data_IF_142328211430
#
_entry.id   IF_142328211430
#
_cell.length_a   1.000
_cell.length_b   1.000
_cell.length_c   1.000
_cell.angle_alpha   90.00
_cell.angle_beta   90.00
_cell.angle_gamma   90.00
#
_symmetry.space_group_name_H-M   'P 1'
#
loop_
_entity.id
_entity.type
_entity.pdbx_description
1 polymer ?
#
# COMPACT_ATOMS: atom_id res chain seq x y z
N UNK A 1 44.18 -34.70 18.41
CA UNK A 1 44.71 -33.89 17.58
C UNK A 1 43.01 -33.18 17.38
N UNK A 2 42.56 -31.71 17.54
CA UNK A 2 41.50 -31.17 17.71
C UNK A 2 41.60 -30.10 16.49
N UNK A 3 40.18 -30.63 16.07
CA UNK A 3 40.07 -29.89 14.36
C UNK A 3 39.36 -28.83 14.87
N UNK A 4 40.21 -27.42 14.42
CA UNK A 4 39.29 -26.29 14.37
C UNK A 4 38.30 -25.70 13.29
N UNK A 5 37.12 -25.71 13.69
CA UNK A 5 36.12 -25.73 13.43
C UNK A 5 36.01 -24.04 13.07
N UNK A 6 36.51 -23.88 11.75
CA UNK A 6 36.48 -22.39 11.10
C UNK A 6 34.79 -22.42 11.10
N UNK A 7 34.71 -20.84 11.50
CA UNK A 7 33.20 -20.06 11.28
C UNK A 7 33.33 -19.66 10.42
N UNK A 8 32.71 -20.64 9.43
CA UNK A 8 32.71 -19.67 7.71
C UNK A 8 31.41 -19.37 7.78
N UNK A 9 31.50 -17.97 7.41
CA UNK A 9 30.76 -17.16 6.81
C UNK A 9 29.77 -16.97 6.34
N UNK A 10 28.29 -17.95 5.41
CA UNK A 10 27.32 -18.49 4.76
C UNK A 10 27.54 -17.58 3.83
N UNK A 11 28.14 -17.20 3.71
CA UNK A 11 28.14 -15.77 2.51
C UNK A 11 29.70 -15.39 2.48
N UNK A 12 30.67 -15.87 1.48
CA UNK A 12 32.32 -15.57 1.06
C UNK A 12 32.05 -14.29 0.47
N UNK A 13 31.19 -13.06 1.09
CA UNK A 13 31.48 -11.81 0.44
C UNK A 13 32.92 -11.25 0.38
N UNK A 14 33.69 -10.76 -0.45
CA UNK A 14 34.64 -10.18 -0.48
C UNK A 14 34.84 -9.17 0.39
N UNK A 15 35.93 -9.26 1.35
CA UNK A 15 36.20 -7.43 2.06
C UNK A 15 35.81 -6.29 1.21
N UNK A 16 36.12 -5.65 0.34
CA UNK A 16 35.85 -4.81 -0.48
C UNK A 16 34.51 -4.64 -0.42
N UNK A 17 33.51 -5.63 -0.95
CA UNK A 17 32.02 -5.84 -1.12
C UNK A 17 31.17 -5.01 -0.14
N UNK A 18 31.46 -5.50 1.10
CA UNK A 18 31.08 -5.36 2.79
C UNK A 18 31.27 -4.05 2.99
N UNK A 19 32.78 -3.39 2.71
CA UNK A 19 33.44 -2.09 2.66
C UNK A 19 32.02 -1.21 1.74
N UNK A 20 31.84 -2.01 0.29
CA UNK A 20 31.24 -0.68 -0.77
C UNK A 20 29.84 -0.79 0.01
N UNK A 21 29.09 -1.94 0.23
CA UNK A 21 27.86 -2.00 0.96
C UNK A 21 27.78 -0.74 2.14
N UNK A 22 28.54 -0.83 3.06
CA UNK A 22 28.35 0.22 3.99
C UNK A 22 28.31 1.49 3.38
N UNK A 23 29.51 1.56 2.78
CA UNK A 23 29.62 3.04 1.88
C UNK A 23 28.39 3.75 1.31
N UNK A 24 27.75 2.46 0.36
CA UNK A 24 26.16 2.77 0.08
C UNK A 24 25.32 2.94 0.68
N UNK A 25 25.31 2.17 1.74
CA UNK A 25 24.42 2.53 3.29
C UNK A 25 24.05 3.63 3.44
N UNK A 26 25.67 4.04 3.90
CA UNK A 26 25.53 5.78 4.12
C UNK A 26 24.86 6.63 2.99
N UNK A 27 26.02 6.16 1.94
CA UNK A 27 25.20 7.46 0.71
C UNK A 27 23.98 7.16 0.36
N UNK A 28 23.05 6.78 0.45
CA UNK A 28 21.94 6.35 0.52
C UNK A 28 20.77 7.18 1.57
N UNK A 29 21.59 6.64 2.32
CA UNK A 29 21.12 7.65 3.85
C UNK A 29 20.71 9.11 3.91
N UNK A 30 21.93 9.93 2.52
CA UNK A 30 21.60 11.23 2.50
C UNK A 30 22.20 11.95 4.55
N UNK A 31 21.58 10.96 5.31
CA UNK A 31 21.90 12.09 6.91
C UNK A 31 23.65 11.06 7.28
N UNK A 32 24.59 11.96 8.19
CA UNK A 32 25.58 11.93 8.46
C UNK A 32 25.72 10.93 10.01
N UNK A 33 24.55 11.25 10.90
CA UNK A 33 23.98 10.17 11.73
C UNK A 33 23.61 8.81 11.84
N UNK A 34 24.21 7.59 12.10
CA UNK A 34 23.46 6.52 12.25
C UNK A 34 21.65 6.54 12.59
N UNK A 35 21.19 5.72 11.76
CA UNK A 35 19.62 5.57 12.27
C UNK A 35 19.55 5.26 13.72
N UNK A 36 19.03 6.37 14.49
CA UNK A 36 18.51 6.26 15.58
C UNK A 36 17.06 5.64 15.50
N UNK A 37 16.49 5.05 16.43
CA UNK A 37 15.37 4.05 16.73
C UNK A 37 14.98 5.21 17.42
N UNK A 38 13.76 5.92 16.89
CA UNK A 38 12.50 7.03 17.81
C UNK A 38 12.27 6.33 18.91
N UNK A 39 12.12 4.94 19.11
CA UNK A 39 11.51 4.07 19.98
C UNK A 39 12.16 3.73 21.13
N UNK A 40 11.70 4.34 22.17
CA UNK A 40 12.39 3.77 23.49
C UNK A 40 12.87 2.70 24.00
N UNK A 41 13.38 2.00 24.12
CA UNK A 41 13.76 0.68 24.43
C UNK A 41 13.13 -0.74 23.56
N UNK A 42 13.85 -0.52 22.32
CA UNK A 42 13.14 -1.33 21.53
C UNK A 42 12.81 -2.66 22.00
N UNK A 43 14.19 -3.56 22.37
CA UNK A 43 14.32 -4.54 22.28
C UNK A 43 13.63 -4.91 24.01
N UNK A 44 13.17 -6.33 23.44
CA UNK A 44 12.61 -6.96 24.57
C UNK A 44 13.26 -6.90 26.06
N UNK A 45 14.66 -7.65 25.76
CA UNK A 45 15.58 -8.37 26.53
C UNK A 45 15.97 -6.90 27.30
N UNK A 46 16.11 -5.52 26.65
CA UNK A 46 16.49 -4.45 28.07
C UNK A 46 15.25 -4.16 28.44
N UNK A 47 14.04 -4.34 28.38
CA UNK A 47 12.69 -4.17 28.73
C UNK A 47 12.94 -5.58 29.98
N UNK A 48 12.56 -6.51 30.07
CA UNK A 48 12.68 -7.81 31.01
C UNK A 48 14.10 -8.35 31.92
N UNK A 49 15.24 -8.28 30.99
CA UNK A 49 15.94 -8.50 31.53
C UNK A 49 16.99 -7.39 32.60
N UNK A 50 17.70 -8.15 33.92
CA UNK A 50 18.53 -7.48 34.51
C UNK A 50 17.88 -6.87 35.50
N UNK A 51 17.92 -5.57 35.93
CA UNK A 51 17.43 -4.50 37.08
C UNK A 51 15.96 -3.97 36.11
N UNK A 52 15.99 -4.04 34.83
CA UNK A 52 14.40 -3.93 34.15
C UNK A 52 14.32 -2.51 33.55
N UNK A 53 13.35 -1.33 33.40
CA UNK A 53 13.23 -0.30 32.82
C UNK A 53 13.30 0.89 34.02
N UNK A 54 14.35 1.61 34.01
CA UNK A 54 14.20 2.79 34.97
C UNK A 54 13.20 3.54 34.62
N UNK A 55 12.78 4.17 35.91
CA UNK A 55 11.10 5.23 36.23
C UNK A 55 11.26 6.22 34.79
N UNK A 56 12.14 6.80 34.47
CA UNK A 56 12.57 7.55 33.01
C UNK A 56 12.17 6.64 32.08
N UNK A 57 12.77 5.17 31.84
CA UNK A 57 12.80 4.92 30.64
C UNK A 57 11.45 4.29 30.32
N UNK A 58 10.10 3.93 31.39
CA UNK A 58 9.31 3.14 31.55
C UNK A 58 8.18 4.65 31.60
N UNK A 59 9.06 6.02 31.97
CA UNK A 59 7.77 7.18 31.47
C UNK A 59 7.77 7.35 30.16
N UNK A 60 9.02 7.26 29.13
CA UNK A 60 9.12 7.82 28.09
C UNK A 60 8.15 6.37 27.07
N UNK A 61 8.40 5.11 27.65
CA UNK A 61 7.49 4.41 27.05
C UNK A 61 6.47 4.63 27.21
N UNK A 62 5.79 5.03 28.53
CA UNK A 62 4.63 4.92 28.31
C UNK A 62 3.51 6.74 27.78
N UNK A 63 4.90 7.41 27.36
CA UNK A 63 3.97 8.29 26.31
C UNK A 63 3.93 7.51 24.93
N UNK A 64 5.26 6.80 24.60
CA UNK A 64 4.82 6.42 23.28
C UNK A 64 4.07 5.52 22.50
N UNK A 65 3.75 4.42 24.03
CA UNK A 65 2.29 3.98 23.72
C UNK A 65 0.98 4.33 23.24
N UNK A 66 1.34 5.70 23.70
CA UNK A 66 0.17 6.71 23.79
C UNK A 66 0.11 7.19 22.62
N UNK A 67 1.44 7.71 22.22
CA UNK A 67 1.32 8.39 21.09
C UNK A 67 1.09 7.37 19.41
N UNK A 68 1.16 6.18 19.95
CA UNK A 68 0.65 5.27 18.97
C UNK A 68 -0.62 4.89 19.20
N UNK A 69 -1.51 5.76 19.83
CA UNK A 69 -3.00 5.80 19.68
C UNK A 69 -3.70 6.94 19.16
N UNK A 70 -3.45 6.48 17.90
CA UNK A 70 -4.41 7.34 16.33
C UNK A 70 -5.83 7.87 16.54
N UNK A 71 -5.63 9.26 16.91
CA UNK A 71 -6.79 9.83 17.06
C UNK A 71 -7.94 9.83 16.68
N UNK A 72 -7.60 9.43 14.74
CA UNK A 72 -8.78 9.51 13.23
C UNK A 72 -8.35 8.86 12.54
N UNK A 73 -9.03 8.34 11.91
CA UNK A 73 -8.92 7.29 10.71
C UNK A 73 -8.18 8.33 9.47
N UNK A 74 -7.32 7.50 8.40
CA UNK A 74 -7.08 8.36 7.18
C UNK A 74 -8.47 9.29 6.84
N UNK A 75 -8.79 10.65 6.45
CA UNK A 75 -9.29 11.21 5.69
C UNK A 75 -9.14 11.53 4.56
N UNK A 76 -10.58 11.18 4.09
CA UNK A 76 -10.09 11.52 2.45
C UNK A 76 -10.83 12.78 2.21
N UNK A 77 -9.19 13.34 1.94
CA UNK A 77 -9.43 14.92 1.38
C UNK A 77 -9.65 15.03 -0.62
N UNK A 78 -10.70 15.18 -0.82
CA UNK A 78 -10.99 15.10 -2.50
C UNK A 78 -9.64 16.06 -3.27
N UNK A 79 -9.36 16.99 -2.65
CA UNK A 79 -8.31 18.12 -2.86
C UNK A 79 -6.59 17.53 -3.12
N UNK A 80 -6.42 16.43 -2.23
CA UNK A 80 -5.40 15.95 -2.37
C UNK A 80 -5.38 14.42 -3.85
N UNK A 81 -6.22 14.55 -4.31
CA UNK A 81 -6.18 13.61 -5.39
C UNK A 81 -7.05 14.12 -6.46
N UNK A 82 -7.10 15.36 -7.26
CA UNK A 82 -7.32 16.20 -8.10
C UNK A 82 -7.64 15.09 -9.10
N UNK A 83 -9.57 14.86 -9.56
CA UNK A 83 -9.11 14.24 -10.91
C UNK A 83 -9.69 15.05 -12.18
N UNK A 84 -8.72 14.48 -13.25
CA UNK A 84 -9.16 15.67 -14.65
C UNK A 84 -10.36 15.88 -15.18
N UNK A 85 -10.98 17.12 -15.65
CA UNK A 85 -12.66 16.48 -16.23
C UNK A 85 -13.42 15.82 -16.55
N UNK A 86 -12.20 15.15 -17.94
CA UNK A 86 -13.05 14.14 -18.24
C UNK A 86 -13.29 13.21 -17.23
N UNK A 87 -11.97 12.71 -16.28
CA UNK A 87 -12.69 12.03 -15.40
C UNK A 87 -13.88 12.19 -14.94
N UNK A 88 -13.87 12.90 -14.30
CA UNK A 88 -14.85 13.55 -13.28
C UNK A 88 -16.35 13.26 -14.41
N UNK A 89 -16.57 14.02 -15.78
CA UNK A 89 -17.74 13.56 -16.26
C UNK A 89 -18.42 12.23 -16.69
N UNK A 90 -17.02 11.37 -17.10
CA UNK A 90 -17.17 9.94 -16.90
C UNK A 90 -17.68 9.30 -15.90
N UNK A 91 -16.99 9.80 -14.58
CA UNK A 91 -17.58 8.88 -13.31
C UNK A 91 -18.65 9.75 -12.76
N UNK A 92 -19.17 10.83 -13.50
CA UNK A 92 -20.29 11.41 -12.61
C UNK A 92 -21.86 10.43 -12.74
N UNK A 93 -22.05 9.46 -13.87
CA UNK A 93 -23.33 8.70 -13.88
C UNK A 93 -22.85 7.73 -13.15
N UNK A 94 -22.29 6.67 -12.61
CA UNK A 94 -21.39 5.82 -12.14
C UNK A 94 -21.96 6.19 -10.32
N UNK A 95 -21.16 7.36 -10.26
CA UNK A 95 -21.02 7.79 -8.90
C UNK A 95 -22.78 8.11 -8.55
N UNK A 96 -23.70 8.84 -9.47
CA UNK A 96 -25.29 8.92 -8.83
C UNK A 96 -25.84 7.52 -9.14
N UNK A 97 -25.64 6.50 -10.05
CA UNK A 97 -26.82 5.85 -10.01
C UNK A 97 -26.56 4.88 -9.10
N UNK A 98 -25.26 4.88 -9.15
CA UNK A 98 -24.63 3.15 -8.28
C UNK A 98 -23.98 3.69 -6.39
N UNK A 99 -23.12 4.56 -7.01
CA UNK A 99 -21.74 5.57 -6.06
C UNK A 99 -23.33 5.69 -4.55
N UNK A 100 -23.76 6.72 -5.03
CA UNK A 100 -24.92 6.98 -3.84
C UNK A 100 -25.86 6.20 -3.25
N UNK A 101 -26.40 5.58 -3.99
CA UNK A 101 -27.75 4.49 -3.46
C UNK A 101 -27.09 3.58 -2.67
N UNK A 102 -25.72 2.98 -3.42
CA UNK A 102 -24.43 1.93 -2.48
C UNK A 102 -24.00 2.02 -1.48
N UNK A 103 -23.59 3.54 -1.07
CA UNK A 103 -23.52 3.66 0.41
C UNK A 103 -24.58 3.99 1.10
N UNK A 104 -25.89 4.21 1.09
CA UNK A 104 -27.12 4.14 1.58
C UNK A 104 -26.87 2.77 1.95
N UNK A 105 -27.54 1.61 1.49
CA UNK A 105 -27.84 0.30 1.64
C UNK A 105 -26.43 -0.79 1.62
N UNK A 106 -25.60 -0.50 1.83
CA UNK A 106 -24.04 -1.12 2.35
C UNK A 106 -23.35 -0.69 2.62
N UNK A 107 -22.15 -1.53 2.98
CA UNK A 107 -20.88 -0.87 3.46
C UNK A 107 -19.94 -0.28 2.78
N UNK A 108 -19.10 0.46 3.43
CA UNK A 108 -18.10 1.67 2.47
C UNK A 108 -17.34 1.05 1.54
N UNK A 109 -16.93 -0.70 2.32
CA UNK A 109 -15.83 -1.16 1.43
C UNK A 109 -17.12 -1.88 -0.05
N UNK A 110 -18.23 -2.21 0.45
CA UNK A 110 -18.96 -3.09 -0.43
C UNK A 110 -19.70 -1.97 -1.55
N UNK A 111 -19.84 -0.98 -1.14
CA UNK A 111 -20.08 0.23 -2.32
C UNK A 111 -19.13 0.60 -3.09
N UNK A 112 -17.80 0.35 -2.77
CA UNK A 112 -16.59 0.85 -3.32
C UNK A 112 -16.44 0.20 -4.36
N UNK A 113 -16.23 -1.86 -4.19
CA UNK A 113 -16.13 -2.50 -4.94
C UNK A 113 -17.54 -1.98 -6.20
N UNK A 114 -18.99 -1.92 -5.38
CA UNK A 114 -19.65 -1.95 -6.80
C UNK A 114 -19.68 -0.87 -7.52
N UNK A 115 -19.14 0.41 -6.91
CA UNK A 115 -19.19 1.60 -8.24
C UNK A 115 -17.66 1.13 -8.71
N UNK A 116 -16.85 0.36 -8.48
CA UNK A 116 -15.89 0.03 -9.54
C UNK A 116 -16.30 -1.34 -10.72
N UNK A 117 -17.01 -1.59 -10.27
CA UNK A 117 -17.32 -3.52 -11.05
C UNK A 117 -18.33 -3.42 -11.58
N UNK A 118 -19.34 -2.51 -11.14
CA UNK A 118 -21.38 -2.29 -12.04
C UNK A 118 -20.91 -1.60 -13.64
N UNK A 119 -20.08 -0.72 -13.75
CA UNK A 119 -20.13 0.40 -14.91
C UNK A 119 -19.24 -0.71 -15.83
N UNK A 120 -18.34 -1.15 -15.36
CA UNK A 120 -17.10 -2.11 -16.14
C UNK A 120 -18.06 -3.28 -17.08
N UNK A 121 -18.83 -3.97 -16.03
CA UNK A 121 -19.49 -4.96 -16.46
C UNK A 121 -20.40 -4.71 -17.80
N UNK A 122 -20.95 -3.52 -17.27
CA UNK A 122 -22.32 -2.58 -18.15
C UNK A 122 -21.54 -2.31 -19.74
N UNK A 123 -20.18 -1.75 -19.56
CA UNK A 123 -19.60 -1.29 -20.80
C UNK A 123 -18.91 -2.57 -21.53
N UNK A 124 -18.69 -3.48 -20.98
CA UNK A 124 -18.19 -4.89 -21.24
C UNK A 124 -18.96 -5.72 -21.80
N UNK A 125 -20.33 -5.70 -21.25
CA UNK A 125 -21.80 -5.76 -21.65
C UNK A 125 -22.60 -5.44 -23.31
N UNK A 126 -22.51 -4.06 -23.05
CA UNK A 126 -22.63 -2.95 -23.94
C UNK A 126 -21.41 -3.21 -24.90
N UNK A 127 -20.19 -3.55 -25.11
CA UNK A 127 -19.67 -3.45 -26.06
C UNK A 127 -19.55 -4.69 -26.67
N UNK A 128 -19.73 -5.80 -26.15
CA UNK A 128 -20.03 -7.66 -26.83
C UNK A 128 -21.14 -7.25 -27.34
N UNK A 129 -22.37 -6.64 -27.18
CA UNK A 129 -23.73 -6.78 -28.02
C UNK A 129 -23.73 -6.28 -29.18
N UNK A 130 -22.69 -4.75 -29.01
CA UNK A 130 -22.76 -3.96 -30.26
C UNK A 130 -21.86 -4.71 -31.48
N UNK A 131 -20.73 -5.79 -30.90
CA UNK A 131 -19.66 -6.30 -31.61
C UNK A 131 -20.76 -7.43 -32.52
N UNK A 132 -21.51 -8.27 -31.39
CA UNK A 132 -22.52 -9.34 -31.65
C UNK A 132 -23.68 -8.61 -32.83
N UNK A 133 -24.09 -7.66 -32.56
CA UNK A 133 -25.47 -6.48 -33.53
C UNK A 133 -24.75 -6.55 -34.76
N UNK A 134 -23.45 -5.80 -35.03
CA UNK A 134 -23.09 -5.83 -35.97
C UNK A 134 -22.83 -7.06 -37.08
N UNK A 135 -21.52 -7.76 -36.54
CA UNK A 135 -21.11 -9.02 -36.85
C UNK A 135 -22.93 -9.92 -37.41
N UNK A 136 -23.84 -10.00 -36.70
CA UNK A 136 -24.68 -10.57 -37.01
C UNK A 136 -25.72 -10.09 -38.26
N UNK A 137 -25.98 -8.76 -38.19
CA UNK A 137 -26.81 -7.81 -39.38
C UNK A 137 -25.88 -7.30 -40.28
N UNK A 138 -24.70 -6.88 -40.63
CA UNK A 138 -24.01 -6.65 -41.76
C UNK A 138 -23.21 -8.07 -42.37
N UNK A 139 -23.22 -8.86 -42.17
CA UNK A 139 -22.73 -10.41 -43.30
C UNK A 139 -23.93 -10.16 -44.16
N UNK A 140 -25.30 -9.59 -44.42
CA UNK A 140 -26.04 -9.55 -45.13
C UNK A 140 -25.93 -8.64 -46.34
N UNK A 141 -25.57 -7.75 -46.04
CA UNK A 141 -25.14 -6.72 -46.97
C UNK A 141 -24.34 -7.18 -48.21
N UNK A 142 -23.10 -7.48 -48.12
CA UNK A 142 -22.01 -7.90 -48.46
C UNK A 142 -22.74 -8.73 -49.55
N UNK A 143 -23.87 -9.03 -49.42
CA UNK A 143 -24.34 -10.12 -50.86
C UNK A 143 -24.80 -9.90 -51.42
N UNK A 144 -25.11 -8.06 -51.76
CA UNK A 144 -26.35 -7.98 -52.51
C UNK A 144 -25.47 -6.82 -53.49
N UNK A 145 -24.10 -7.11 -54.09
CA UNK A 145 -23.28 -6.66 -54.94
C UNK A 145 -22.67 -7.61 -55.80
#
# INVERSE_FOLDING_TARGET
MASSVQNIDPVMEKPWQRAKRMELYDFYRKSAYPPMSIEPVPYERTRLAGEGMTVEQRALRKQWLKDQILHHEPRHVPELQPLNIFRRIYRFPADLLIGKPAMMFFSKETAAIMRYTIPKLFMVFGASYFVWYQLKYHQNVSRLH
#
